data_IF_097441205350
#
_entry.id   IF_097441205350
#
_cell.length_a   1.000
_cell.length_b   1.000
_cell.length_c   1.000
_cell.angle_alpha   90.00
_cell.angle_beta   90.00
_cell.angle_gamma   90.00
#
_symmetry.space_group_name_H-M   'P 1'
#
loop_
_entity.id
_entity.type
_entity.pdbx_description
1 polymer ?
#
# COMPACT_ATOMS: atom_id res chain seq x y z
N UNK A 1 -19.47 3.27 -14.18
CA UNK A 1 -21.11 3.04 -13.83
C UNK A 1 -21.31 2.08 -13.24
N UNK A 2 -20.51 0.60 -13.65
CA UNK A 2 -20.51 -0.33 -12.37
C UNK A 2 -19.97 -0.42 -11.38
N UNK A 3 -18.90 0.32 -10.93
CA UNK A 3 -18.56 0.70 -9.32
C UNK A 3 -19.72 1.12 -8.11
N UNK A 4 -20.76 2.06 -8.52
CA UNK A 4 -21.69 2.73 -7.97
C UNK A 4 -22.76 1.45 -7.88
N UNK A 5 -23.09 1.08 -8.68
CA UNK A 5 -23.68 -0.34 -8.38
C UNK A 5 -23.41 -1.20 -7.44
N UNK A 6 -22.26 -1.63 -7.59
CA UNK A 6 -21.59 -3.07 -6.95
C UNK A 6 -21.36 -2.28 -5.10
N UNK A 7 -21.40 -1.07 -5.56
CA UNK A 7 -21.48 -0.19 -3.90
C UNK A 7 -23.08 -0.06 -3.24
N UNK A 8 -23.75 -0.16 -4.07
CA UNK A 8 -24.82 0.23 -3.56
C UNK A 8 -25.37 -1.28 -3.17
N UNK A 9 -25.26 -2.36 -4.06
CA UNK A 9 -25.93 -3.74 -3.91
C UNK A 9 -25.08 -3.94 -2.66
N UNK A 10 -23.92 -3.46 -2.17
CA UNK A 10 -22.82 -4.43 -0.80
C UNK A 10 -23.68 -3.63 0.42
N UNK A 11 -24.18 -2.14 0.06
CA UNK A 11 -25.11 -1.82 1.50
C UNK A 11 -26.20 -2.46 1.36
N UNK A 12 -27.62 -2.73 0.51
CA UNK A 12 -28.54 -2.70 0.56
C UNK A 12 -28.47 -4.70 0.86
N UNK A 13 -27.12 -5.13 0.41
CA UNK A 13 -27.03 -6.34 0.98
C UNK A 13 -27.13 -6.23 2.14
N UNK A 14 -26.38 -5.52 3.18
CA UNK A 14 -25.47 -5.77 4.18
C UNK A 14 -26.95 -5.32 5.06
N UNK A 15 -27.60 -4.54 5.04
CA UNK A 15 -28.42 -3.69 5.47
C UNK A 15 -29.79 -4.92 5.53
N UNK A 16 -30.41 -5.72 4.08
CA UNK A 16 -31.14 -6.84 4.61
C UNK A 16 -30.41 -8.12 5.22
N UNK A 17 -28.64 -8.10 5.01
CA UNK A 17 -28.22 -9.45 5.68
C UNK A 17 -28.66 -8.59 7.46
N UNK A 18 -28.52 -7.87 8.14
CA UNK A 18 -29.14 -7.30 9.31
C UNK A 18 -30.18 -7.70 9.74
N UNK A 19 -31.61 -7.40 8.68
CA UNK A 19 -32.91 -7.64 8.84
C UNK A 19 -33.11 -9.00 9.44
N UNK A 20 -32.86 -9.80 8.55
CA UNK A 20 -32.67 -11.32 8.79
C UNK A 20 -32.52 -11.83 9.70
N UNK A 21 -31.14 -11.14 10.62
CA UNK A 21 -30.40 -11.51 11.21
C UNK A 21 -31.11 -11.27 12.65
N UNK A 22 -32.08 -10.32 12.77
CA UNK A 22 -32.90 -9.98 13.80
C UNK A 22 -34.34 -9.98 13.31
N UNK A 23 -34.83 -11.15 12.51
CA UNK A 23 -35.69 -11.93 12.56
C UNK A 23 -37.24 -10.55 11.96
N UNK A 24 -36.89 -9.59 11.26
CA UNK A 24 -37.23 -8.72 10.46
C UNK A 24 -37.95 -9.19 8.98
N UNK A 25 -36.96 -9.45 8.57
CA UNK A 25 -37.20 -10.36 7.22
C UNK A 25 -36.35 -11.83 7.22
N UNK A 26 -37.51 -12.83 6.77
CA UNK A 26 -36.75 -14.14 6.44
C UNK A 26 -36.27 -14.41 5.82
N UNK A 27 -35.63 -13.41 4.70
CA UNK A 27 -34.84 -14.17 3.45
C UNK A 27 -34.14 -12.67 3.61
N UNK A 28 -32.37 -12.57 2.61
CA UNK A 28 -32.34 -11.91 1.89
C UNK A 28 -32.20 -11.84 0.58
N UNK A 29 -33.00 -10.63 0.31
CA UNK A 29 -33.76 -11.07 -1.54
C UNK A 29 -32.15 -10.21 -2.50
N UNK A 30 -31.75 -9.85 -1.65
CA UNK A 30 -30.53 -9.38 -2.66
C UNK A 30 -29.85 -10.34 -3.02
N UNK A 31 -29.33 -11.56 -2.08
CA UNK A 31 -28.82 -12.84 -2.78
C UNK A 31 -29.22 -13.52 -4.18
N UNK A 32 -30.36 -12.98 -4.50
CA UNK A 32 -30.77 -13.42 -5.82
C UNK A 32 -30.86 -12.48 -6.91
N UNK A 33 -29.63 -11.50 -6.77
CA UNK A 33 -29.51 -10.58 -7.41
C UNK A 33 -28.10 -10.58 -7.92
N UNK A 34 -27.44 -11.14 -9.31
CA UNK A 34 -26.71 -10.38 -10.46
C UNK A 34 -26.05 -9.41 -10.09
N UNK A 35 -24.72 -9.35 -9.49
CA UNK A 35 -24.03 -8.71 -9.33
C UNK A 35 -23.04 -8.59 -10.95
N UNK A 36 -23.03 -6.80 -11.03
CA UNK A 36 -22.28 -6.58 -12.31
C UNK A 36 -20.30 -7.24 -11.94
N UNK A 37 -20.14 -7.96 -12.94
CA UNK A 37 -18.82 -8.20 -12.25
C UNK A 37 -17.54 -7.13 -12.38
N UNK A 38 -16.37 -7.29 -11.34
CA UNK A 38 -15.71 -6.70 -11.31
C UNK A 38 -14.79 -6.48 -11.90
N UNK A 39 -14.58 -5.55 -12.67
CA UNK A 39 -13.07 -5.83 -13.42
C UNK A 39 -11.86 -5.94 -12.35
N UNK A 40 -10.80 -7.03 -12.95
CA UNK A 40 -10.16 -7.37 -12.44
C UNK A 40 -9.13 -5.54 -12.39
N UNK A 41 -8.33 -5.21 -11.19
CA UNK A 41 -8.18 -4.11 -10.89
C UNK A 41 -6.49 -4.41 -11.20
N UNK A 42 -5.86 -4.39 -12.22
CA UNK A 42 -4.18 -4.69 -12.24
C UNK A 42 -3.33 -3.20 -11.48
N UNK A 43 -2.74 -3.54 -10.42
CA UNK A 43 -1.83 -2.55 -9.95
C UNK A 43 -1.09 -2.40 -10.95
N UNK A 44 -0.34 -0.29 -10.83
CA UNK A 44 0.53 -0.15 -11.50
C UNK A 44 1.94 -0.19 -10.80
N UNK A 45 2.74 -1.53 -11.15
CA UNK A 45 4.02 -0.97 -10.28
C UNK A 45 5.35 -0.43 -11.35
N UNK A 46 5.88 0.55 -10.29
CA UNK A 46 7.63 0.98 -11.02
C UNK A 46 8.59 -0.44 -10.48
N UNK A 47 9.43 -0.26 -11.86
CA UNK A 47 10.90 -0.94 -11.52
C UNK A 47 11.58 0.54 -10.84
N UNK A 48 12.60 -0.60 -10.10
CA UNK A 48 13.76 0.49 -9.33
C UNK A 48 14.14 1.64 -10.02
N UNK A 49 13.96 2.27 -11.56
CA UNK A 49 14.81 2.46 -12.27
C UNK A 49 13.93 4.16 -12.41
N UNK A 50 12.08 3.50 -12.42
CA UNK A 50 11.08 4.21 -12.77
C UNK A 50 11.20 4.80 -11.55
N UNK A 51 11.35 4.41 -10.49
CA UNK A 51 11.11 5.07 -8.95
C UNK A 51 12.33 5.91 -8.77
N UNK A 52 13.12 5.33 -8.96
CA UNK A 52 14.64 6.80 -9.07
C UNK A 52 14.18 7.67 -9.65
N UNK A 53 13.83 7.99 -11.17
CA UNK A 53 13.42 8.82 -11.83
C UNK A 53 12.96 9.56 -11.16
N UNK A 54 11.50 9.11 -10.94
CA UNK A 54 10.77 9.64 -10.37
C UNK A 54 11.28 10.46 -8.65
N UNK A 55 11.72 9.81 -8.28
CA UNK A 55 12.50 10.53 -6.80
C UNK A 55 13.14 11.81 -7.39
N UNK A 56 14.26 11.95 -7.92
CA UNK A 56 14.95 12.76 -8.76
C UNK A 56 13.85 14.00 -9.16
N UNK A 57 13.33 13.70 -9.87
CA UNK A 57 12.03 15.22 -10.74
C UNK A 57 10.94 15.09 -9.15
N UNK A 58 11.09 15.06 -8.13
CA UNK A 58 10.21 15.09 -7.21
C UNK A 58 11.41 15.79 -6.25
N UNK A 59 12.72 16.20 -6.17
CA UNK A 59 13.96 16.89 -5.40
C UNK A 59 12.86 18.03 -5.36
N UNK A 60 13.50 18.80 -4.11
CA UNK A 60 12.92 20.12 -3.65
C UNK A 60 11.27 20.33 -3.47
N UNK A 61 10.35 19.81 -3.86
CA UNK A 61 8.52 19.60 -3.95
C UNK A 61 8.33 19.31 -2.64
N UNK A 62 7.17 19.98 -2.39
CA UNK A 62 6.64 19.93 -1.22
C UNK A 62 6.16 17.85 -1.49
N UNK A 63 5.71 17.63 -2.51
CA UNK A 63 5.92 16.46 -2.57
C UNK A 63 7.22 15.15 -2.21
N UNK A 64 8.40 15.97 -2.50
CA UNK A 64 9.28 14.80 -1.86
C UNK A 64 9.27 14.09 -0.91
N UNK A 65 9.44 14.45 0.07
CA UNK A 65 9.61 13.61 1.46
C UNK A 65 8.09 12.70 1.38
N UNK A 66 6.93 13.55 1.32
CA UNK A 66 5.69 12.72 1.49
C UNK A 66 5.75 11.42 0.65
N UNK A 67 6.33 10.96 -0.72
CA UNK A 67 6.00 10.29 -1.66
C UNK A 67 7.58 9.11 -0.88
N UNK A 68 8.64 9.80 -0.96
CA UNK A 68 9.80 8.97 -0.48
C UNK A 68 9.03 8.29 0.91
N UNK A 69 8.69 8.70 1.71
CA UNK A 69 8.03 7.76 3.05
C UNK A 69 6.77 7.11 3.01
N UNK A 70 6.14 7.37 1.56
CA UNK A 70 5.04 5.92 1.22
C UNK A 70 5.50 5.16 0.15
N UNK A 71 6.67 5.29 -0.65
CA UNK A 71 7.31 4.73 -1.05
C UNK A 71 8.40 3.68 -0.26
N UNK A 72 9.14 3.93 0.29
CA UNK A 72 9.71 3.48 0.96
C UNK A 72 9.09 2.30 2.57
N UNK A 73 8.38 3.00 3.44
CA UNK A 73 7.24 2.57 4.59
C UNK A 73 5.78 1.86 4.21
N UNK A 74 5.98 2.46 2.76
CA UNK A 74 4.31 1.44 2.21
C UNK A 74 3.26 1.70 2.61
N UNK A 75 3.25 3.52 3.15
CA UNK A 75 2.48 3.92 4.26
C UNK A 75 0.96 4.48 2.80
N UNK A 76 -0.11 4.55 3.68
CA UNK A 76 -1.12 4.69 3.09
C UNK A 76 -1.16 6.48 3.42
N UNK A 77 -1.69 7.03 1.99
CA UNK A 77 -1.96 8.68 2.18
C UNK A 77 -2.42 9.12 3.69
N UNK A 78 -3.34 8.55 4.19
CA UNK A 78 -3.84 8.93 5.09
C UNK A 78 -2.70 8.55 6.47
N UNK A 79 -2.28 7.84 6.81
CA UNK A 79 -0.95 7.23 7.46
C UNK A 79 0.29 8.34 7.21
N UNK A 80 0.56 8.56 6.35
CA UNK A 80 1.42 9.99 5.58
C UNK A 80 1.02 11.13 6.00
N UNK A 81 0.01 11.94 5.96
CA UNK A 81 -0.35 12.61 6.45
C UNK A 81 -0.82 13.05 8.00
N UNK A 82 -0.75 11.51 9.16
CA UNK A 82 -1.04 11.40 9.73
C UNK A 82 0.23 11.01 10.91
N UNK A 83 1.15 11.33 9.95
CA UNK A 83 2.50 11.31 10.83
C UNK A 83 2.61 12.24 11.63
N UNK A 84 3.43 11.84 12.77
CA UNK A 84 3.72 12.92 13.95
C UNK A 84 5.10 12.44 14.22
N UNK A 85 5.56 13.63 14.93
CA UNK A 85 6.66 13.40 15.81
C UNK A 85 6.73 12.58 16.71
N UNK A 86 6.16 12.40 17.92
CA UNK A 86 6.52 11.60 18.53
C UNK A 86 5.73 9.78 18.24
N UNK A 87 5.94 9.66 16.89
CA UNK A 87 5.96 8.37 16.04
C UNK A 87 7.14 7.77 15.62
N UNK A 88 7.87 9.34 15.46
CA UNK A 88 9.52 8.52 15.39
C UNK A 88 10.77 8.70 16.33
N UNK A 89 10.86 7.61 16.76
CA UNK A 89 11.73 7.33 17.76
C UNK A 89 13.93 7.64 16.80
N UNK A 90 14.64 8.58 17.00
CA UNK A 90 15.29 9.03 16.90
C UNK A 90 16.25 8.29 17.76
N UNK A 91 16.58 7.51 18.61
CA UNK A 91 17.30 7.18 20.14
C UNK A 91 17.40 5.91 19.38
N UNK A 92 16.05 5.33 19.43
CA UNK A 92 15.79 3.69 19.08
C UNK A 92 15.64 3.42 17.87
N UNK A 93 16.17 4.52 16.44
CA UNK A 93 15.48 4.64 15.34
C UNK A 93 15.16 3.35 14.80
N UNK A 94 13.75 3.86 15.06
CA UNK A 94 12.26 3.35 14.50
C UNK A 94 11.17 4.32 14.23
N UNK A 95 10.37 4.24 13.63
CA UNK A 95 8.76 4.92 13.06
C UNK A 95 7.77 3.88 13.35
N UNK A 96 6.74 4.73 13.83
CA UNK A 96 5.82 4.30 14.28
C UNK A 96 4.12 4.42 13.69
N UNK A 97 3.52 3.41 13.47
CA UNK A 97 2.65 3.82 12.35
C UNK A 97 1.12 3.75 13.24
N UNK A 98 1.10 4.91 14.07
CA UNK A 98 -0.15 4.90 15.18
C UNK A 98 -1.29 5.85 14.58
N UNK A 99 -1.74 6.96 13.59
CA UNK A 99 -2.52 7.30 13.28
C UNK A 99 -2.83 7.40 11.95
N UNK A 100 -4.22 7.72 11.52
CA UNK A 100 -4.52 7.69 10.06
C UNK A 100 -5.32 9.56 10.32
N UNK A 101 -4.93 10.10 9.07
CA UNK A 101 -6.31 11.51 8.46
C UNK A 101 -6.82 10.50 7.51
N UNK A 102 -8.15 11.06 7.48
CA UNK A 102 -9.14 10.54 6.75
C UNK A 102 -9.95 11.94 6.63
N UNK A 103 -10.58 12.02 4.98
CA UNK A 103 -11.35 13.06 4.60
C UNK A 103 -12.44 12.34 4.23
N UNK A 104 -13.51 13.51 4.34
CA UNK A 104 -15.19 13.12 3.99
C UNK A 104 -15.90 14.43 3.44
N UNK A 105 -17.05 14.45 3.02
CA UNK A 105 -17.86 15.70 2.73
C UNK A 105 -18.95 15.35 3.87
N UNK A 106 -19.36 16.05 4.37
CA UNK A 106 -20.47 16.50 5.77
C UNK A 106 -21.13 17.53 4.80
N UNK A 107 -22.21 17.24 4.81
CA UNK A 107 -23.19 18.38 4.23
C UNK A 107 -22.14 19.70 3.18
N UNK A 108 -21.93 19.28 2.16
CA UNK A 108 -21.19 19.63 1.10
C UNK A 108 -19.97 19.96 1.56
N UNK A 109 -19.33 19.93 2.82
CA UNK A 109 -17.84 20.18 3.43
C UNK A 109 -17.27 19.29 3.34
N UNK A 110 -15.99 19.89 2.79
CA UNK A 110 -14.80 18.86 3.25
C UNK A 110 -14.35 19.41 4.88
N UNK A 111 -14.63 18.22 5.61
CA UNK A 111 -13.48 17.66 6.35
C UNK A 111 -12.81 16.63 6.89
N UNK A 112 -11.75 16.97 7.64
CA UNK A 112 -10.59 15.56 7.86
C UNK A 112 -10.94 15.42 9.43
N UNK A 113 -10.51 13.52 9.77
CA UNK A 113 -10.90 13.29 11.25
C UNK A 113 -9.51 12.84 11.31
N UNK A 114 -8.87 13.13 12.32
CA UNK A 114 -7.58 12.01 12.82
C UNK A 114 -8.15 11.18 13.95
N UNK A 115 -7.80 9.56 13.69
CA UNK A 115 -8.13 8.74 14.27
C UNK A 115 -6.70 7.65 14.49
N UNK A 116 -6.54 7.13 15.48
CA UNK A 116 -5.88 6.40 16.16
C UNK A 116 -6.17 5.13 15.44
N UNK A 117 -5.22 4.38 14.97
CA UNK A 117 -4.98 3.58 13.91
C UNK A 117 -5.69 1.93 14.86
N UNK A 118 -5.98 2.50 15.87
CA UNK A 118 -6.16 1.23 16.73
C UNK A 118 -7.69 0.43 16.22
N UNK A 119 -8.45 0.79 15.34
CA UNK A 119 -9.55 -0.30 14.91
C UNK A 119 -8.79 -1.76 14.44
N UNK A 120 -7.47 -1.97 14.16
CA UNK A 120 -7.18 -3.65 14.16
C UNK A 120 -5.48 -3.61 14.74
N UNK A 121 -5.51 -4.71 14.91
CA UNK A 121 -3.83 -4.68 15.56
C UNK A 121 -2.86 -5.04 15.18
N UNK A 122 -3.42 -5.09 12.73
CA UNK A 122 -2.55 -5.36 12.21
C UNK A 122 -2.42 -3.72 11.61
N UNK A 123 -2.82 -2.52 12.23
CA UNK A 123 -2.23 -1.53 11.41
C UNK A 123 -1.59 -0.43 12.34
N UNK A 124 -1.24 -0.87 13.79
CA UNK A 124 -0.07 -0.54 14.10
C UNK A 124 1.14 -1.11 14.37
N UNK A 125 2.01 -0.66 13.85
CA UNK A 125 3.33 -1.00 13.46
C UNK A 125 4.35 -0.57 13.63
N UNK A 126 5.42 -0.91 14.18
CA UNK A 126 6.74 -0.08 14.18
C UNK A 126 7.61 -0.70 13.36
N UNK A 127 8.15 0.43 12.53
CA UNK A 127 9.61 -0.34 11.32
C UNK A 127 10.74 0.53 11.82
N UNK A 128 12.05 0.08 11.36
CA UNK A 128 13.07 0.14 11.50
C UNK A 128 13.50 2.05 10.80
N UNK A 129 13.95 2.78 11.53
CA UNK A 129 14.09 4.24 10.47
C UNK A 129 15.62 3.89 9.89
N UNK A 130 15.22 3.83 8.41
CA UNK A 130 16.10 3.88 7.45
C UNK A 130 16.85 5.12 7.87
N UNK A 131 18.58 5.17 7.33
CA UNK A 131 19.51 6.05 8.11
C UNK A 131 19.16 7.20 7.37
N UNK A 132 19.02 7.17 5.80
CA UNK A 132 18.91 8.43 5.22
C UNK A 132 17.51 9.73 5.55
N UNK A 133 16.39 8.93 6.49
CA UNK A 133 15.38 9.45 6.28
C UNK A 133 15.46 10.20 8.09
N UNK A 134 16.55 9.31 8.79
CA UNK A 134 16.90 9.89 9.78
C UNK A 134 17.33 11.78 9.65
N UNK A 135 17.67 11.99 8.86
CA UNK A 135 18.51 12.94 8.17
C UNK A 135 17.44 14.25 7.85
N UNK A 136 16.72 13.41 6.85
CA UNK A 136 15.62 14.56 6.28
C UNK A 136 14.76 14.48 7.31
N UNK A 137 14.08 13.65 8.54
CA UNK A 137 13.53 13.99 9.22
C UNK A 137 13.53 15.42 10.35
N UNK A 138 14.84 15.26 10.51
CA UNK A 138 15.38 16.11 11.37
C UNK A 138 15.87 17.56 10.83
N UNK A 139 16.09 17.36 9.48
CA UNK A 139 16.39 18.68 8.71
C UNK A 139 14.87 19.50 8.54
N UNK A 140 13.60 18.50 8.34
CA UNK A 140 12.32 19.06 8.51
C UNK A 140 11.91 20.00 9.82
N UNK A 141 12.18 18.67 10.47
CA UNK A 141 11.77 19.22 12.47
C UNK A 141 12.69 20.55 12.43
N UNK A 142 13.85 20.59 12.21
CA UNK A 142 14.70 22.13 12.45
C UNK A 142 13.87 22.91 11.64
N UNK A 143 13.95 23.22 10.58
CA UNK A 143 13.11 24.14 9.55
C UNK A 143 11.45 24.02 9.81
N UNK A 144 10.82 23.38 10.81
CA UNK A 144 9.54 23.72 11.33
C UNK A 144 9.66 25.11 12.49
N UNK A 145 10.76 24.52 13.45
CA UNK A 145 11.19 25.48 14.48
C UNK A 145 11.40 26.50 14.37
N UNK A 146 12.31 27.04 12.88
CA UNK A 146 12.44 27.93 12.68
C UNK A 146 11.64 28.64 11.97
N UNK A 147 10.39 28.18 11.68
CA UNK A 147 9.47 28.65 10.33
C UNK A 147 8.17 29.34 11.90
N UNK A 148 8.59 28.49 12.96
CA UNK A 148 7.58 28.83 14.50
C UNK A 148 8.07 30.33 14.67
N UNK A 149 9.51 30.16 15.02
CA UNK A 149 9.91 31.52 15.26
C UNK A 149 9.70 32.55 14.56
N UNK A 150 9.92 32.28 13.16
CA UNK A 150 9.56 33.69 12.20
C UNK A 150 8.01 34.08 11.98
N UNK A 151 7.27 33.09 11.92
CA UNK A 151 6.18 33.83 11.93
C UNK A 151 5.64 33.83 12.75
N UNK A 152 6.18 33.72 14.55
CA UNK A 152 5.46 34.04 15.41
C UNK A 152 3.57 33.92 15.46
N UNK A 153 3.01 35.03 15.95
CA UNK A 153 1.78 34.75 15.85
C UNK A 153 0.37 34.16 14.57
N UNK A 154 1.20 34.29 13.08
CA UNK A 154 0.65 33.89 12.21
C UNK A 154 0.63 32.38 12.01
N UNK A 155 1.37 31.93 12.75
CA UNK A 155 2.00 30.19 13.13
C UNK A 155 0.76 29.87 13.46
N UNK A 156 -0.11 28.37 12.71
CA UNK A 156 -1.31 27.67 13.10
C UNK A 156 -0.47 26.49 14.20
N UNK A 157 -1.07 26.34 15.34
CA UNK A 157 -0.33 25.46 15.97
C UNK A 157 -1.54 24.11 16.45
N UNK A 158 -2.51 24.68 15.34
CA UNK A 158 -3.31 23.71 15.38
C UNK A 158 -2.61 22.28 15.17
N UNK A 159 -2.03 22.06 14.11
CA UNK A 159 -0.81 21.02 13.73
C UNK A 159 -0.57 20.85 14.43
N UNK A 160 0.42 21.50 15.61
CA UNK A 160 1.83 21.25 16.02
C UNK A 160 2.21 19.39 16.33
N UNK A 161 3.30 19.30 16.28
CA UNK A 161 3.91 17.93 16.46
C UNK A 161 3.08 17.24 15.12
N UNK A 162 2.67 17.26 14.07
CA UNK A 162 2.52 16.73 12.79
C UNK A 162 3.98 17.17 11.91
N UNK A 163 4.35 16.10 11.13
CA UNK A 163 5.85 16.12 10.78
C UNK A 163 5.28 16.62 8.97
N UNK A 164 4.25 16.75 8.45
CA UNK A 164 3.94 17.11 6.97
C UNK A 164 3.13 18.51 7.10
N UNK A 165 3.82 19.73 7.55
CA UNK A 165 2.96 20.96 7.61
C UNK A 165 3.40 21.82 7.21
N UNK A 166 3.09 23.17 6.24
CA UNK A 166 3.61 23.73 5.30
C UNK A 166 4.26 25.18 6.21
N UNK A 167 4.57 26.23 5.59
CA UNK A 167 5.71 27.04 6.77
C UNK A 167 4.84 28.04 7.37
N UNK A 168 3.55 28.06 7.55
CA UNK A 168 2.44 28.55 8.35
C UNK A 168 2.20 27.87 9.15
N UNK A 169 2.39 26.63 9.71
CA UNK A 169 1.86 25.57 10.31
C UNK A 169 0.47 24.83 9.61
N UNK A 170 0.12 24.83 8.69
CA UNK A 170 -1.07 24.25 8.19
C UNK A 170 -0.33 22.91 7.67
N UNK A 171 -1.57 21.84 8.14
CA UNK A 171 -1.12 20.33 7.97
C UNK A 171 -1.52 20.03 6.30
N UNK A 172 -0.45 19.19 5.60
CA UNK A 172 -0.74 18.72 4.40
C UNK A 172 -2.44 18.16 4.37
N UNK A 173 -3.08 18.22 3.61
CA UNK A 173 -4.40 17.51 2.91
C UNK A 173 -4.33 16.35 2.61
N UNK A 174 -5.25 15.62 2.40
CA UNK A 174 -4.98 14.00 2.40
C UNK A 174 -5.61 14.19 0.56
N UNK A 175 -5.99 14.76 0.26
CA UNK A 175 -6.89 15.19 -0.96
C UNK A 175 -5.42 15.52 -1.81
N UNK A 176 -4.37 16.48 -1.49
CA UNK A 176 -3.30 17.00 -2.11
C UNK A 176 -2.59 15.97 -2.43
N UNK A 177 -2.18 14.88 -1.93
CA UNK A 177 -1.73 13.75 -1.97
C UNK A 177 -2.30 13.20 -3.17
N UNK A 178 -3.19 13.05 -3.23
CA UNK A 178 -4.05 12.23 -4.06
C UNK A 178 -4.34 13.00 -5.33
N UNK A 179 -4.21 14.15 -5.60
CA UNK A 179 -4.84 15.05 -6.63
C UNK A 179 -3.24 15.63 -7.02
N UNK A 180 -2.55 15.69 -6.40
CA UNK A 180 -1.24 16.46 -6.87
C UNK A 180 -0.05 15.68 -7.45
N UNK A 181 0.48 14.37 -7.03
CA UNK A 181 0.49 13.55 -7.15
C UNK A 181 0.59 12.91 -8.00
N UNK A 182 -0.35 12.61 -8.87
CA UNK A 182 -0.76 12.22 -10.33
C UNK A 182 -0.56 13.16 -11.47
N UNK A 183 -0.77 14.18 -11.07
CA UNK A 183 -0.69 15.71 -11.68
C UNK A 183 0.29 15.54 -12.03
N UNK A 184 1.87 15.97 -11.18
CA UNK A 184 3.42 15.73 -10.75
C UNK A 184 3.92 14.69 -12.22
N UNK A 185 3.27 13.46 -11.85
CA UNK A 185 4.31 12.31 -12.89
C UNK A 185 3.87 12.98 -14.22
N UNK A 186 3.00 13.16 -14.56
CA UNK A 186 1.78 13.82 -15.62
C UNK A 186 2.60 14.48 -16.42
N UNK A 187 2.94 15.98 -15.55
CA UNK A 187 3.80 16.96 -16.00
C UNK A 187 5.44 16.83 -16.35
N UNK A 188 6.24 15.71 -15.64
CA UNK A 188 7.43 15.26 -15.90
C UNK A 188 7.47 14.63 -16.69
N UNK A 189 6.20 13.76 -17.85
CA UNK A 189 6.92 13.06 -18.81
C UNK A 189 6.62 11.31 -17.96
N UNK A 190 6.38 10.98 -16.47
CA UNK A 190 6.30 9.98 -16.11
C UNK A 190 5.11 8.90 -16.11
N UNK A 191 5.15 7.60 -15.60
CA UNK A 191 4.30 7.21 -15.88
C UNK A 191 3.16 7.88 -14.80
N UNK A 192 1.87 7.58 -15.31
CA UNK A 192 0.57 8.50 -14.14
C UNK A 192 0.48 7.20 -13.59
N UNK A 193 0.25 7.16 -12.13
CA UNK A 193 -0.02 6.39 -11.06
C UNK A 193 -0.74 7.08 -10.06
N UNK A 194 -1.42 6.18 -9.18
CA UNK A 194 -1.91 6.93 -8.04
C UNK A 194 -1.06 6.95 -6.72
N UNK A 195 -1.36 7.99 -6.47
CA UNK A 195 -0.84 7.68 -4.24
C UNK A 195 -0.89 6.30 -4.05
N UNK A 196 -1.69 5.73 -3.93
CA UNK A 196 -1.91 4.43 -3.60
C UNK A 196 -1.01 3.31 -4.03
N UNK A 197 -0.71 3.85 -5.18
CA UNK A 197 0.17 2.59 -5.89
C UNK A 197 1.73 2.67 -5.50
N UNK A 198 2.03 3.18 -5.19
CA UNK A 198 3.47 3.45 -4.08
C UNK A 198 3.63 2.45 -3.38
N UNK A 199 2.89 1.89 -2.56
CA UNK A 199 1.76 0.84 -1.65
C UNK A 199 2.62 -0.32 -2.40
N UNK A 200 2.03 -0.51 -3.61
CA UNK A 200 2.02 -1.61 -4.09
C UNK A 200 3.34 -1.89 -4.77
N UNK A 201 4.26 -0.83 -5.18
CA UNK A 201 5.76 -0.80 -5.71
C UNK A 201 6.31 -1.29 -4.54
N UNK A 202 6.45 -0.49 -3.58
CA UNK A 202 7.00 -1.08 -2.11
C UNK A 202 6.77 -2.21 -1.77
N UNK A 203 5.65 -3.05 -1.88
CA UNK A 203 5.46 -4.61 -1.82
C UNK A 203 6.41 -5.40 -2.78
N UNK A 204 6.02 -4.74 -3.87
CA UNK A 204 6.66 -5.81 -5.49
C UNK A 204 8.14 -5.44 -5.29
N UNK A 205 8.73 -4.44 -4.62
CA UNK A 205 10.30 -4.28 -4.50
C UNK A 205 10.69 -5.33 -3.52
N UNK A 206 10.08 -5.03 -2.29
CA UNK A 206 10.33 -6.18 -1.36
C UNK A 206 10.20 -7.23 -1.93
N UNK A 207 9.38 -8.06 -2.59
CA UNK A 207 9.29 -9.66 -2.98
C UNK A 207 9.96 -10.25 -4.11
N UNK A 208 10.54 -8.66 -4.82
CA UNK A 208 11.92 -8.90 -5.61
C UNK A 208 13.67 -9.20 -5.47
N UNK A 209 13.39 -8.79 -4.07
CA UNK A 209 14.41 -9.01 -3.09
C UNK A 209 13.99 -9.97 -2.07
N UNK A 210 13.53 -10.71 -2.23
CA UNK A 210 13.51 -12.17 -2.48
C UNK A 210 12.63 -11.92 -0.54
N UNK A 211 12.42 -10.74 0.05
CA UNK A 211 11.52 -10.92 1.10
C UNK A 211 10.07 -11.73 1.50
N UNK A 212 10.02 -12.66 2.50
CA UNK A 212 8.88 -13.25 2.39
C UNK A 212 7.67 -12.60 2.67
N UNK A 213 6.58 -13.47 2.10
CA UNK A 213 5.42 -12.60 1.79
C UNK A 213 4.76 -11.93 3.31
N UNK A 214 4.74 -12.93 4.24
CA UNK A 214 5.00 -12.82 5.79
C UNK A 214 5.61 -11.41 6.26
N UNK A 215 6.34 -11.26 5.91
CA UNK A 215 7.38 -9.70 6.41
C UNK A 215 6.80 -9.10 5.59
N UNK A 216 6.63 -8.74 4.57
CA UNK A 216 6.09 -7.97 3.79
C UNK A 216 3.99 -7.13 4.32
N UNK A 217 3.59 -8.82 4.61
CA UNK A 217 2.43 -7.99 4.87
C UNK A 217 2.78 -7.57 6.30
N UNK A 218 3.33 -7.83 7.37
CA UNK A 218 4.01 -7.20 8.51
C UNK A 218 4.46 -5.19 8.56
N UNK A 219 5.37 -5.50 7.50
CA UNK A 219 6.27 -4.13 7.24
C UNK A 219 4.41 -3.18 6.16
N UNK A 220 3.79 -3.53 5.58
CA UNK A 220 2.47 -3.16 4.75
C UNK A 220 1.13 -2.81 6.05
N UNK A 221 1.21 -3.91 7.15
CA UNK A 221 -0.01 -3.59 8.10
C UNK A 221 -0.93 -4.13 7.36
N UNK A 222 -0.76 -4.84 6.35
CA UNK A 222 -2.08 -5.73 5.91
C UNK A 222 -2.64 -6.61 7.10
N UNK A 223 -4.21 -6.71 7.40
CA UNK A 223 -4.98 -7.60 8.24
C UNK A 223 -5.13 -8.37 7.61
N UNK A 224 -5.05 -8.60 5.98
CA UNK A 224 -5.59 -9.75 5.47
C UNK A 224 -4.45 -10.56 4.41
N UNK A 225 -3.53 -11.65 4.98
CA UNK A 225 -2.96 -11.93 3.59
C UNK A 225 -3.48 -12.17 2.39
N UNK A 226 -4.76 -12.88 2.56
CA UNK A 226 -5.19 -12.78 0.59
C UNK A 226 -4.95 -11.16 -0.11
N UNK A 227 -5.47 -10.54 0.75
CA UNK A 227 -5.12 -8.80 -0.07
C UNK A 227 -3.58 -9.27 -0.48
N UNK A 228 -2.59 -9.51 0.18
CA UNK A 228 -0.97 -9.02 -0.28
C UNK A 228 -0.45 -10.39 -1.54
N UNK A 229 -1.36 -11.61 -0.90
CA UNK A 229 -1.06 -13.08 -1.95
C UNK A 229 -1.41 -12.51 -3.46
N UNK A 230 -3.23 -12.15 -3.50
CA UNK A 230 -3.46 -11.87 -5.05
C UNK A 230 -2.84 -10.65 -5.27
N UNK A 231 -2.29 -9.40 -5.06
CA UNK A 231 -1.59 -9.05 -5.40
C UNK A 231 -0.43 -9.22 -6.37
N UNK A 232 0.35 -10.47 -5.84
CA UNK A 232 1.59 -10.60 -6.32
C UNK A 232 1.81 -12.05 -6.87
N UNK A 233 0.52 -12.80 -6.60
CA UNK A 233 0.25 -14.11 -7.65
C UNK A 233 0.78 -14.34 -8.85
N UNK A 234 0.81 -13.04 -9.63
CA UNK A 234 1.78 -13.05 -10.74
C UNK A 234 2.98 -12.56 -10.68
N UNK A 235 3.63 -12.41 -9.76
CA UNK A 235 4.93 -12.23 -9.93
C UNK A 235 5.89 -13.42 -8.93
N UNK A 236 5.28 -14.50 -8.72
CA UNK A 236 5.74 -15.71 -8.02
C UNK A 236 6.27 -16.64 -8.89
N UNK A 237 6.70 -16.47 -10.29
CA UNK A 237 7.44 -17.04 -11.30
C UNK A 237 8.25 -17.57 -11.32
N UNK A 238 9.81 -16.43 -10.76
CA UNK A 238 10.37 -16.66 -9.84
C UNK A 238 11.11 -17.36 -8.29
N UNK A 239 9.86 -17.08 -7.81
CA UNK A 239 10.18 -17.96 -6.43
C UNK A 239 9.68 -19.33 -7.03
N UNK A 240 9.15 -19.60 -7.78
CA UNK A 240 9.02 -21.05 -7.88
C UNK A 240 10.29 -21.58 -8.67
N UNK A 241 10.89 -21.05 -9.52
CA UNK A 241 12.17 -21.19 -10.14
C UNK A 241 13.21 -21.67 -8.91
N UNK A 242 13.24 -20.44 -7.80
CA UNK A 242 13.75 -20.64 -6.98
C UNK A 242 13.83 -21.97 -5.70
N UNK A 243 12.55 -22.07 -6.01
CA UNK A 243 12.00 -23.58 -5.11
C UNK A 243 12.09 -24.69 -5.81
N UNK A 244 12.14 -24.57 -7.14
CA UNK A 244 12.74 -25.86 -8.12
C UNK A 244 13.87 -26.16 -7.51
N UNK A 245 15.13 -24.75 -8.00
CA UNK A 245 16.38 -25.26 -7.45
C UNK A 245 16.80 -25.95 -6.27
N UNK A 246 16.18 -25.35 -5.42
CA UNK A 246 16.26 -25.98 -3.94
C UNK A 246 15.57 -27.15 -3.63
N UNK A 247 14.67 -27.72 -4.56
CA UNK A 247 14.36 -29.21 -4.57
C UNK A 247 15.62 -30.11 -5.59
N UNK A 248 15.82 -29.11 -6.20
CA UNK A 248 17.00 -29.70 -7.25
C UNK A 248 18.49 -30.40 -6.74
N UNK A 249 18.51 -29.16 -5.69
CA UNK A 249 19.99 -29.21 -5.01
C UNK A 249 19.61 -29.62 -3.65
N UNK A 250 18.50 -29.69 -3.07
CA UNK A 250 18.42 -30.76 -1.88
C UNK A 250 17.84 -32.32 -2.10
N UNK A 251 17.29 -32.51 -3.07
CA UNK A 251 17.30 -33.75 -3.87
C UNK A 251 17.93 -34.19 -5.49
N UNK A 252 18.97 -35.47 -4.60
CA UNK A 252 19.52 -35.78 -5.97
C UNK A 252 18.50 -36.50 -6.45
N UNK A 253 18.33 -36.27 -8.04
CA UNK A 253 17.67 -37.64 -8.78
C UNK A 253 18.63 -39.10 -8.78
N UNK A 254 17.81 -39.99 -8.67
CA UNK A 254 18.51 -41.05 -9.23
C UNK A 254 19.42 -41.15 -10.87
N UNK A 255 20.47 -41.45 -10.52
CA UNK A 255 21.14 -41.84 -12.09
C UNK A 255 20.87 -42.57 -12.59
N UNK A 256 20.68 -42.40 -14.14
CA UNK A 256 20.60 -43.96 -14.63
C UNK A 256 19.24 -44.53 -15.31
N UNK A 257 18.28 -43.58 -14.63
CA UNK A 257 16.72 -43.96 -14.95
C UNK A 257 16.19 -44.27 -16.58
N UNK A 258 16.61 -45.42 -17.33
CA UNK A 258 15.38 -45.02 -18.81
C UNK A 258 14.00 -45.33 -18.52
N UNK A 259 13.31 -44.01 -18.43
CA UNK A 259 12.27 -43.79 -18.53
C UNK A 259 11.39 -44.43 -19.08
N UNK A 260 11.96 -44.79 -20.88
CA UNK A 260 11.15 -44.76 -22.39
C UNK A 260 10.99 -45.57 -22.26
N UNK A 261 11.18 -47.02 -21.64
CA UNK A 261 11.03 -48.66 -21.77
C UNK A 261 9.32 -48.93 -20.58
N UNK A 262 9.57 -47.65 -20.03
CA UNK A 262 8.14 -47.58 -18.69
C UNK A 262 6.95 -46.83 -19.20
N UNK A 263 7.17 -45.48 -19.82
CA UNK A 263 6.33 -44.91 -20.21
C UNK A 263 6.04 -45.27 -21.80
N UNK A 264 6.30 -45.28 -22.85
CA UNK A 264 6.76 -46.04 -24.06
C UNK A 264 6.09 -46.53 -25.00
N UNK A 265 5.63 -46.35 -26.31
CA UNK A 265 4.85 -47.45 -27.22
C UNK A 265 3.45 -48.04 -26.81
N UNK A 266 2.58 -46.90 -27.16
CA UNK A 266 1.42 -47.53 -27.21
C UNK A 266 1.58 -47.94 -28.80
N UNK A 267 1.26 -49.42 -28.94
CA UNK A 267 1.70 -49.95 -30.47
C UNK A 267 1.28 -49.06 -31.63
N UNK A 268 2.46 -49.26 -32.49
CA UNK A 268 1.64 -49.20 -33.56
C UNK A 268 1.14 -50.54 -33.90
N UNK A 269 -0.27 -50.32 -34.25
CA UNK A 269 -1.13 -51.64 -34.71
C UNK A 269 -0.46 -51.71 -36.07
N UNK A 270 0.30 -52.93 -36.67
CA UNK A 270 0.69 -53.40 -37.98
C UNK A 270 -0.85 -53.23 -38.53
N UNK A 271 -1.40 -52.94 -39.76
CA UNK A 271 -2.29 -53.14 -40.65
C UNK A 271 -1.42 -54.32 -40.94
N UNK A 272 -2.11 -55.73 -41.40
CA UNK A 272 -2.20 -56.77 -42.39
C UNK A 272 -3.24 -56.94 -42.88
#
# INVERSE_FOLDING_TARGET
MYKRQIHYHAVIHSALKYAVKTDMLIQNVADKVDRPRKNSFQPVFLSADEMQKMFEALRGTKLELPVLVAAFYGLRRGEVVGLKWDAIDFEQGTISVKRTVTSTIIDGKYQEFEQQSAKTKSSLRTLPLIGSFREYFMQVKEAQELNKQVCGNCYNYEYDGFVFVDELGERMRVEYLTNAFPKFLESHGLRRMRFHDLRHSCASLLLANGVPLKHIQEWLGHSDFTTTANIYAHLDYKSKITSAQAMETGLALPEGGDFSSRWGSIGAGENS
#
